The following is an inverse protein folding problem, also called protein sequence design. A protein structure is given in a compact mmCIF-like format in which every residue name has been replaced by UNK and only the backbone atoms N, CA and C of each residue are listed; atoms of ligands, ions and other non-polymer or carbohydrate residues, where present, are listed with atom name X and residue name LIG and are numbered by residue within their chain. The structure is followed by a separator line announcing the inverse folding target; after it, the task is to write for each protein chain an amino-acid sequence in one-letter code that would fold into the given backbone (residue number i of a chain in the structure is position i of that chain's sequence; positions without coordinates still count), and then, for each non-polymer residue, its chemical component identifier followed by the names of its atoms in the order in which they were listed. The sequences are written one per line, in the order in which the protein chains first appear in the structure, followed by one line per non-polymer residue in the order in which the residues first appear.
data_IF_363116668181
#
_entry.id   IF_363116668181
#
_cell.length_a   1.000
_cell.length_b   1.000
_cell.length_c   1.000
_cell.angle_alpha   90.00
_cell.angle_beta   90.00
_cell.angle_gamma   90.00
#
_symmetry.space_group_name_H-M   'P 1'
#
loop_
_entity.id
_entity.type
_entity.pdbx_description
1 polymer ?
#
# COMPACT_ATOMS: atom_id res chain seq x y z
N UNK A 1 -9.09 15.15 -5.71
CA UNK A 1 -10.00 15.47 -4.73
C UNK A 1 -9.47 15.33 -3.95
N UNK A 2 -8.91 15.88 -2.73
CA UNK A 2 -8.14 16.09 -1.30
C UNK A 2 -8.56 14.89 -0.58
N UNK A 3 -8.32 14.11 0.13
CA UNK A 3 -8.91 13.37 1.06
C UNK A 3 -8.98 13.81 2.97
N UNK A 4 -9.63 14.52 3.29
CA UNK A 4 -9.67 15.29 4.98
C UNK A 4 -10.71 14.61 5.77
N UNK A 5 -11.80 13.83 5.37
CA UNK A 5 -12.38 13.21 6.15
C UNK A 5 -12.66 11.08 6.30
N UNK A 6 -12.71 10.78 7.28
CA UNK A 6 -12.91 8.93 7.16
C UNK A 6 -13.91 8.46 5.80
N UNK A 7 -15.00 9.75 6.00
CA UNK A 7 -16.21 9.14 4.83
C UNK A 7 -15.88 9.45 3.61
N UNK A 8 -14.81 11.03 3.21
CA UNK A 8 -13.90 10.91 2.16
C UNK A 8 -13.56 9.61 1.70
N UNK A 9 -12.37 9.13 2.91
CA UNK A 9 -11.47 8.29 2.46
C UNK A 9 -11.90 6.88 2.18
N UNK A 10 -13.54 6.79 3.25
CA UNK A 10 -14.64 5.40 2.76
C UNK A 10 -14.90 5.54 1.58
N UNK A 11 -15.55 6.82 0.86
CA UNK A 11 -15.69 6.83 -0.14
C UNK A 11 -14.94 6.11 -1.57
N UNK A 12 -13.85 7.07 -1.32
CA UNK A 12 -12.43 6.92 -2.15
C UNK A 12 -12.42 4.98 -2.38
N UNK A 13 -12.11 4.77 -1.64
CA UNK A 13 -12.20 3.39 -1.47
C UNK A 13 -13.01 2.45 -1.96
N UNK A 14 -14.17 2.76 -1.35
CA UNK A 14 -15.31 1.78 -2.04
C UNK A 14 -15.77 2.18 -3.29
N UNK A 15 -15.76 3.80 -3.94
CA UNK A 15 -16.03 3.80 -4.92
C UNK A 15 -15.00 2.89 -6.34
N UNK A 16 -13.58 3.18 -5.93
CA UNK A 16 -12.39 2.21 -6.33
C UNK A 16 -12.33 0.60 -6.37
N UNK A 17 -12.93 0.09 -5.41
CA UNK A 17 -13.67 -1.18 -4.97
C UNK A 17 -14.74 -1.82 -6.10
N UNK A 18 -15.64 -0.83 -6.27
CA UNK A 18 -16.97 -1.20 -6.72
C UNK A 18 -16.49 -1.08 -8.35
N UNK A 19 -16.34 -0.40 -9.02
CA UNK A 19 -15.80 -0.64 -10.28
C UNK A 19 -14.49 -1.80 -10.85
N UNK A 20 -13.55 -1.81 -9.92
CA UNK A 20 -12.78 -3.06 -9.94
C UNK A 20 -13.84 -4.80 -9.78
N UNK A 21 -14.50 -4.62 -8.98
CA UNK A 21 -15.67 -5.97 -8.56
C UNK A 21 -16.90 -6.25 -9.92
N UNK A 22 -17.12 -4.63 -11.00
CA UNK A 22 -17.67 -5.23 -11.57
C UNK A 22 -16.74 -5.75 -13.09
N UNK A 23 -15.55 -5.21 -13.08
CA UNK A 23 -14.99 -6.03 -14.21
C UNK A 23 -14.88 -7.05 -13.84
N UNK A 24 -13.91 -7.53 -12.65
CA UNK A 24 -13.83 -9.39 -11.90
C UNK A 24 -15.38 -9.68 -12.16
N UNK A 25 -16.24 -9.68 -12.23
CA UNK A 25 -17.24 -10.06 -12.51
C UNK A 25 -17.89 -10.33 -13.77
N UNK A 26 -17.15 -9.66 -14.87
CA UNK A 26 -16.93 -9.48 -16.32
C UNK A 26 -16.80 -10.57 -16.83
N UNK A 27 -14.94 -10.50 -15.76
CA UNK A 27 -14.48 -11.80 -16.66
C UNK A 27 -14.93 -12.99 -15.85
N UNK A 28 -15.17 -13.44 -14.52
CA UNK A 28 -15.70 -14.07 -14.53
C UNK A 28 -16.65 -14.80 -15.13
N UNK A 29 -18.16 -13.94 -15.49
CA UNK A 29 -19.06 -14.56 -16.35
C UNK A 29 -18.29 -14.97 -17.26
N UNK A 30 -17.33 -14.29 -18.41
CA UNK A 30 -16.75 -14.89 -19.51
C UNK A 30 -15.92 -16.12 -19.62
N UNK A 31 -15.71 -16.63 -18.20
CA UNK A 31 -15.09 -17.78 -18.07
C UNK A 31 -15.88 -18.89 -18.05
N UNK A 32 -16.97 -18.53 -16.68
CA UNK A 32 -18.41 -19.40 -16.44
C UNK A 32 -19.16 -19.49 -18.01
N UNK A 33 -19.09 -19.31 -19.32
CA UNK A 33 -19.49 -19.50 -20.19
C UNK A 33 -19.89 -20.84 -21.11
N UNK A 34 -20.95 -21.55 -20.87
CA UNK A 34 -21.36 -22.91 -21.11
C UNK A 34 -20.66 -23.29 -22.39
N UNK A 35 -20.24 -22.41 -23.49
CA UNK A 35 -20.13 -22.74 -25.08
C UNK A 35 -18.61 -22.71 -25.35
N UNK A 36 -17.71 -22.65 -24.47
CA UNK A 36 -15.88 -21.91 -24.56
C UNK A 36 -15.28 -23.22 -25.21
N UNK A 37 -14.91 -23.40 -25.97
CA UNK A 37 -13.66 -23.90 -26.48
C UNK A 37 -12.49 -24.13 -25.41
N UNK A 38 -12.24 -25.76 -25.27
CA UNK A 38 -10.98 -26.14 -23.84
C UNK A 38 -10.14 -25.05 -24.21
N UNK A 39 -9.72 -24.76 -25.02
CA UNK A 39 -8.20 -23.75 -25.52
C UNK A 39 -8.82 -22.14 -25.18
N UNK A 40 -9.99 -21.78 -25.53
CA UNK A 40 -10.31 -20.41 -25.09
C UNK A 40 -10.74 -20.36 -23.11
N UNK A 41 -11.01 -21.40 -22.95
CA UNK A 41 -11.11 -21.47 -21.62
C UNK A 41 -9.81 -20.94 -20.65
N UNK A 42 -8.66 -22.02 -20.96
CA UNK A 42 -7.58 -21.78 -20.51
C UNK A 42 -7.38 -20.51 -20.79
N UNK A 43 -7.13 -19.45 -21.71
CA UNK A 43 -6.84 -18.50 -21.96
C UNK A 43 -7.39 -17.54 -21.21
N UNK A 44 -9.10 -17.33 -21.08
CA UNK A 44 -9.54 -16.99 -20.23
C UNK A 44 -9.24 -17.22 -18.86
N UNK A 45 -8.96 -18.15 -18.73
CA UNK A 45 -8.45 -18.44 -16.76
C UNK A 45 -7.36 -17.64 -16.64
N UNK A 46 -6.64 -17.89 -17.44
CA UNK A 46 -4.90 -17.50 -17.35
C UNK A 46 -5.04 -15.30 -17.23
N UNK A 47 -5.78 -15.30 -17.87
CA UNK A 47 -6.03 -13.54 -18.05
C UNK A 47 -6.87 -13.19 -17.29
N UNK A 48 -8.02 -13.98 -16.20
CA UNK A 48 -8.19 -13.81 -15.52
C UNK A 48 -7.57 -13.40 -14.45
N UNK A 49 -6.47 -14.33 -13.95
CA UNK A 49 -5.56 -14.70 -13.14
C UNK A 49 -4.66 -13.08 -12.90
N UNK A 50 -3.85 -13.20 -13.96
CA UNK A 50 -3.31 -11.65 -14.60
C UNK A 50 -4.43 -10.40 -14.15
N UNK A 51 -5.47 -9.95 -14.54
CA UNK A 51 -6.25 -9.25 -14.32
C UNK A 51 -6.42 -9.20 -12.97
N UNK A 52 -6.62 -10.24 -12.33
CA UNK A 52 -7.09 -10.92 -10.65
C UNK A 52 -5.78 -9.76 -9.69
N UNK A 53 -4.74 -10.11 -10.13
CA UNK A 53 -3.26 -9.87 -9.73
C UNK A 53 -3.46 -8.24 -9.75
N UNK A 54 -2.92 -7.56 -11.42
CA UNK A 54 -3.30 -6.33 -11.64
C UNK A 54 -4.53 -5.68 -10.69
N UNK A 55 -5.31 -5.60 -10.41
CA UNK A 55 -6.33 -5.64 -9.60
C UNK A 55 -6.26 -5.18 -8.02
N UNK A 56 -5.66 -6.19 -7.59
CA UNK A 56 -5.62 -5.97 -6.48
C UNK A 56 -4.38 -5.21 -5.56
N UNK A 57 -3.21 -5.65 -6.21
CA UNK A 57 -1.88 -4.71 -6.47
C UNK A 57 -2.55 -3.22 -6.48
N UNK A 58 -3.16 -3.10 -7.64
CA UNK A 58 -3.61 -1.73 -7.97
C UNK A 58 -4.48 -1.12 -6.49
N UNK A 59 -5.48 -1.82 -6.14
CA UNK A 59 -6.33 -1.53 -5.17
C UNK A 59 -5.40 -1.06 -3.75
N UNK A 60 -4.32 -2.15 -3.17
CA UNK A 60 -3.65 -1.98 -2.21
C UNK A 60 -2.93 -0.77 -2.13
N UNK A 61 -2.31 -0.31 -3.49
CA UNK A 61 -1.63 0.44 -3.72
C UNK A 61 -2.20 2.17 -3.31
N UNK A 62 -3.82 2.02 -3.99
CA UNK A 62 -4.08 2.96 -3.88
C UNK A 62 -4.80 3.44 -2.36
N UNK A 63 -5.28 2.42 -1.71
CA UNK A 63 -5.86 2.34 -0.43
C UNK A 63 -4.64 2.74 0.40
N UNK A 64 -3.63 2.15 0.84
CA UNK A 64 -2.28 2.94 1.20
C UNK A 64 -2.40 4.33 1.21
N UNK A 65 -2.24 4.75 -0.22
CA UNK A 65 -1.45 6.13 -0.18
C UNK A 65 -2.73 7.08 0.10
N UNK A 66 -4.07 6.47 0.15
CA UNK A 66 -5.03 7.17 -0.04
C UNK A 66 -5.17 7.71 1.62
N UNK A 67 -5.31 6.38 2.43
CA UNK A 67 -4.71 6.41 4.17
C UNK A 67 -3.66 7.28 4.19
N UNK A 68 -2.67 7.56 3.77
CA UNK A 68 -1.13 8.15 4.25
C UNK A 68 -1.84 9.61 3.70
N UNK A 69 -2.45 9.70 2.97
CA UNK A 69 -3.03 11.55 2.66
C UNK A 69 -4.22 12.32 3.65
N UNK A 70 -5.15 11.08 3.77
CA UNK A 70 -5.79 11.47 5.19
C UNK A 70 -5.33 11.96 6.41
N UNK A 71 -4.43 11.18 6.69
CA UNK A 71 -3.89 11.21 7.97
C UNK A 71 -2.93 12.20 7.87
N UNK A 72 -1.85 12.76 6.64
CA UNK A 72 -1.61 13.99 6.58
C UNK A 72 -2.31 15.09 6.14
N UNK A 73 -3.12 15.06 5.95
CA UNK A 73 -4.33 16.04 5.82
C UNK A 73 -4.81 16.60 7.28
N UNK A 74 -4.65 15.75 8.32
CA UNK A 74 -5.36 16.09 9.92
C UNK A 74 -4.21 17.22 10.67
N UNK A 75 -3.19 17.80 9.46
CA UNK A 75 -2.41 18.34 10.36
C UNK A 75 -1.69 18.24 11.73
N UNK A 76 -1.20 16.83 11.88
CA UNK A 76 -0.50 16.68 13.36
C UNK A 76 1.05 16.69 13.29
N UNK A 77 1.26 17.55 14.34
CA UNK A 77 2.35 17.45 14.66
C UNK A 77 3.71 15.83 14.89
N UNK A 78 4.73 16.29 15.22
CA UNK A 78 5.30 14.53 14.99
C UNK A 78 5.09 13.80 16.09
N UNK A 79 4.70 14.62 17.11
CA UNK A 79 4.27 14.02 18.99
C UNK A 79 3.40 12.77 18.74
N UNK A 80 2.09 13.68 17.87
CA UNK A 80 0.66 13.46 17.81
C UNK A 80 0.60 12.06 17.03
N UNK A 81 1.82 11.88 16.29
CA UNK A 81 1.95 10.32 15.23
C UNK A 81 2.03 8.88 15.95
N UNK A 82 1.28 8.37 15.52
CA UNK A 82 1.48 6.79 15.90
C UNK A 82 3.25 6.59 15.46
N UNK A 83 3.66 5.52 15.82
CA UNK A 83 5.05 5.18 15.89
C UNK A 83 5.45 5.06 14.28
N UNK A 84 4.63 4.09 13.48
CA UNK A 84 4.92 4.00 12.50
C UNK A 84 4.55 4.63 11.40
N UNK A 85 3.94 6.06 11.90
CA UNK A 85 3.78 6.99 10.58
C UNK A 85 4.69 8.28 10.92
N UNK A 86 5.61 7.95 12.21
CA UNK A 86 6.70 8.77 13.14
C UNK A 86 7.67 8.02 11.96
N UNK A 87 7.97 7.27 12.03
CA UNK A 87 8.94 5.99 10.81
C UNK A 87 9.25 6.13 9.52
N UNK A 88 7.75 6.65 9.19
CA UNK A 88 7.46 7.27 7.68
C UNK A 88 8.07 8.29 7.92
N UNK A 89 7.78 9.37 8.56
CA UNK A 89 7.86 10.41 8.28
C UNK A 89 10.25 11.02 8.56
N UNK A 90 10.76 9.84 9.34
CA UNK A 90 11.80 9.87 9.61
C UNK A 90 12.89 9.03 8.94
N UNK A 91 12.26 8.54 6.97
CA UNK A 91 12.89 7.68 6.85
C UNK A 91 14.20 8.21 6.13
N UNK A 92 13.92 9.33 5.08
CA UNK A 92 15.18 9.74 4.80
C UNK A 92 15.94 9.97 5.70
N UNK A 93 15.96 10.64 6.57
CA UNK A 93 16.43 11.33 8.27
C UNK A 93 17.09 10.26 8.46
N UNK A 94 16.67 9.15 8.49
CA UNK A 94 17.28 7.74 9.52
C UNK A 94 18.35 7.50 8.24
N UNK A 95 18.09 6.81 7.02
CA UNK A 95 18.62 6.75 5.96
C UNK A 95 19.83 7.18 5.52
N UNK A 96 19.99 8.96 5.35
CA UNK A 96 21.24 9.67 5.79
C UNK A 96 22.30 9.20 6.53
N UNK A 97 21.78 9.05 8.11
CA UNK A 97 22.43 9.04 8.97
C UNK A 97 23.26 7.09 8.99
N UNK A 98 22.65 6.23 8.25
CA UNK A 98 23.11 4.93 8.15
C UNK A 98 24.02 4.80 6.85
N UNK A 99 23.99 5.64 6.02
CA UNK A 99 24.93 5.67 4.77
C UNK A 99 26.18 5.89 5.12
N UNK A 100 26.85 6.91 6.06
CA UNK A 100 27.77 7.35 6.33
C UNK A 100 28.44 6.58 7.63
N UNK A 101 27.66 6.04 9.04
CA UNK A 101 27.87 6.20 10.22
C UNK A 101 29.06 7.12 10.86
N UNK A 102 28.60 8.45 10.14
CA UNK A 102 29.57 9.73 10.70
C UNK A 102 28.75 10.50 11.98
N UNK A 103 29.35 10.27 13.20
CA UNK A 103 28.47 10.73 14.66
C UNK A 103 27.78 12.39 14.31
N UNK A 104 28.38 12.94 13.31
CA UNK A 104 27.66 14.14 13.15
C UNK A 104 26.78 14.08 12.74
N UNK A 105 26.01 13.08 11.63
CA UNK A 105 25.24 13.07 11.39
C UNK A 105 24.00 12.21 11.98
N UNK A 106 23.97 11.64 13.35
CA UNK A 106 22.97 11.83 13.95
C UNK A 106 22.59 12.57 14.89
N UNK A 107 23.61 13.54 15.28
CA UNK A 107 23.15 15.25 15.73
C UNK A 107 22.04 15.61 15.72
N UNK A 108 21.55 15.81 14.25
CA UNK A 108 20.32 16.05 13.63
C UNK A 108 19.47 15.34 13.90
N UNK A 109 19.44 14.26 13.55
CA UNK A 109 18.18 13.04 14.38
C UNK A 109 18.00 13.28 16.15
N UNK A 110 19.14 13.19 16.73
CA UNK A 110 18.79 13.53 17.83
C UNK A 110 18.14 15.13 18.51
N UNK A 111 18.54 16.17 17.77
CA UNK A 111 18.26 17.31 17.75
C UNK A 111 16.78 17.15 17.49
N UNK A 112 16.24 16.43 16.38
CA UNK A 112 14.85 16.91 16.17
C UNK A 112 13.74 15.79 17.19
N UNK A 113 14.23 14.75 18.12
CA UNK A 113 13.95 14.36 19.31
C UNK A 113 13.30 15.33 20.28
N UNK A 114 14.97 16.09 20.58
CA UNK A 114 14.69 17.03 21.95
C UNK A 114 13.72 17.90 21.47
N UNK A 115 13.70 19.15 20.07
CA UNK A 115 13.18 20.22 19.45
C UNK A 115 11.86 20.18 18.84
N UNK A 116 12.26 19.12 18.25
CA UNK A 116 11.03 19.10 16.23
C UNK A 116 9.85 18.41 16.61
N UNK A 117 9.82 18.03 17.61
CA UNK A 117 8.32 16.75 17.83
C UNK A 117 7.13 17.68 18.20
N UNK A 118 7.23 19.25 18.27
CA UNK A 118 5.61 19.77 18.33
C UNK A 118 6.06 20.28 17.06
N UNK A 119 6.76 20.06 16.10
CA UNK A 119 6.47 20.99 14.51
C UNK A 119 5.43 20.13 14.05
N UNK A 120 4.98 20.93 13.51
CA UNK A 120 3.94 20.05 12.29
C UNK A 120 4.65 19.32 11.43
N UNK A 121 4.23 17.81 11.62
CA UNK A 121 4.67 16.61 10.54
C UNK A 121 4.31 16.97 8.97
N UNK A 122 5.76 16.24 8.32
CA UNK A 122 5.75 16.25 6.91
C UNK A 122 5.77 14.93 6.60
N UNK A 123 4.61 14.41 6.17
CA UNK A 123 4.12 12.75 5.53
C UNK A 123 4.74 13.00 3.98
N UNK A 124 5.16 11.85 3.47
CA UNK A 124 5.28 12.03 1.95
C UNK A 124 4.16 12.08 1.89
N UNK A 125 4.30 11.82 0.29
CA UNK A 125 2.68 12.34 -0.72
C UNK A 125 2.28 11.12 -1.09
N UNK A 126 2.98 9.96 -1.69
CA UNK A 126 3.38 8.88 -2.16
C UNK A 126 3.86 8.19 -1.75
N UNK A 127 3.84 7.45 -0.47
CA UNK A 127 5.51 6.35 -0.21
C UNK A 127 5.15 4.97 -0.49
N UNK A 128 3.93 4.23 -1.12
CA UNK A 128 3.53 3.79 -1.86
C UNK A 128 4.01 3.53 -3.04
N UNK A 129 4.83 3.20 -3.54
CA UNK A 129 5.60 3.05 -4.83
C UNK A 129 5.41 1.45 -5.36
N UNK A 130 4.80 1.56 -6.87
CA UNK A 130 4.31 0.02 -7.53
C UNK A 130 5.52 -0.29 -8.48
N UNK A 131 6.80 0.04 -8.00
CA UNK A 131 7.54 -0.56 -9.19
C UNK A 131 8.49 -2.03 -8.87
N UNK A 132 7.71 -2.72 -8.29
CA UNK A 132 8.00 -3.84 -7.37
C UNK A 132 7.04 -4.64 -7.09
N UNK A 133 6.56 -5.80 -8.01
CA UNK A 133 5.61 -6.08 -8.09
C UNK A 133 5.03 -6.84 -6.64
N UNK A 134 4.02 -6.84 -6.11
CA UNK A 134 3.25 -6.54 -4.62
C UNK A 134 3.63 -8.26 -3.99
N UNK A 135 4.65 -8.34 -3.90
CA UNK A 135 4.99 -9.37 -3.10
C UNK A 135 4.57 -9.55 -1.47
N UNK A 136 3.80 -10.56 -0.98
CA UNK A 136 3.73 -10.51 0.56
C UNK A 136 5.09 -9.81 1.19
N UNK A 137 6.10 -9.98 1.11
CA UNK A 137 6.95 -9.25 1.86
C UNK A 137 6.43 -7.70 1.82
N UNK A 138 6.43 -7.21 0.67
CA UNK A 138 5.95 -5.71 0.42
C UNK A 138 4.91 -5.42 1.07
N UNK A 139 3.75 -6.29 1.33
CA UNK A 139 2.35 -6.27 1.81
C UNK A 139 2.35 -5.80 2.94
N UNK A 140 3.41 -6.82 3.76
CA UNK A 140 3.53 -6.86 5.25
C UNK A 140 3.95 -5.28 5.01
N UNK A 141 5.18 -4.92 4.88
CA UNK A 141 5.64 -3.50 4.95
C UNK A 141 4.98 -2.22 5.05
N UNK A 142 3.67 -2.70 3.66
CA UNK A 142 3.14 -1.77 3.42
C UNK A 142 1.83 -1.45 4.68
N UNK A 143 1.58 -2.66 5.43
CA UNK A 143 0.32 -2.96 6.71
C UNK A 143 1.39 -2.41 7.34
N UNK A 144 2.93 -2.51 7.80
CA UNK A 144 3.38 -2.30 8.89
C UNK A 144 3.52 -0.70 9.18
N UNK A 145 3.52 -0.21 7.76
CA UNK A 145 3.44 1.50 7.66
C UNK A 145 2.10 2.06 8.05
N UNK A 146 0.91 1.35 7.68
CA UNK A 146 0.23 2.04 7.86
C UNK A 146 -0.64 1.81 9.29
N UNK A 147 0.32 1.22 9.83
CA UNK A 147 -0.13 0.42 11.35
C UNK A 147 -1.26 -0.27 11.12
N UNK A 148 -1.47 -1.40 10.26
CA UNK A 148 -2.34 -2.43 10.39
C UNK A 148 -1.84 -3.85 10.77
N UNK A 149 -2.26 -4.94 11.39
CA UNK A 149 -2.16 -5.82 11.79
C UNK A 149 -2.08 -6.66 10.94
N UNK A 150 -1.04 -6.96 10.44
CA UNK A 150 -0.82 -8.38 9.54
C UNK A 150 -0.83 -9.95 9.75
N UNK A 151 -1.05 -10.20 10.66
CA UNK A 151 -1.29 -11.32 11.78
C UNK A 151 -2.53 -11.79 10.78
N UNK A 152 -3.55 -11.21 10.46
CA UNK A 152 -4.90 -11.54 10.13
C UNK A 152 -4.70 -11.93 8.78
N UNK A 153 -3.79 -11.81 7.67
CA UNK A 153 -3.36 -11.75 6.27
C UNK A 153 -1.83 -13.13 6.69
N UNK A 154 -1.46 -13.94 7.62
CA UNK A 154 -0.60 -14.61 7.67
C UNK A 154 -0.59 -16.08 7.01
N UNK A 155 -1.91 -16.34 6.88
CA UNK A 155 -2.46 -17.66 6.75
C UNK A 155 -2.57 -17.54 4.93
N UNK A 156 -2.10 -16.68 4.14
CA UNK A 156 -2.76 -16.22 2.68
C UNK A 156 -1.21 -15.80 1.84
N UNK A 157 -0.05 -15.89 2.75
CA UNK A 157 1.37 -15.43 2.27
C UNK A 157 1.25 -16.84 0.74
N UNK A 158 0.95 -17.63 0.73
CA UNK A 158 0.87 -18.75 -0.35
C UNK A 158 0.48 -18.06 -1.62
N UNK A 159 -0.64 -17.62 -1.61
CA UNK A 159 -1.56 -16.91 -2.98
C UNK A 159 -0.53 -15.72 -3.76
N UNK A 160 0.48 -14.93 -2.89
CA UNK A 160 1.65 -14.06 -3.67
C UNK A 160 2.40 -14.95 -4.74
N UNK A 161 2.68 -16.27 -4.26
CA UNK A 161 4.04 -16.94 -4.79
C UNK A 161 3.50 -17.84 -6.56
N UNK A 162 2.26 -17.17 -6.73
CA UNK A 162 1.83 -18.00 -8.35
C UNK A 162 2.88 -16.75 -9.14
N UNK A 163 3.79 -15.90 -8.97
CA UNK A 163 4.56 -15.06 -9.74
C UNK A 163 5.65 -16.03 -10.60
N UNK A 164 6.20 -16.68 -10.01
CA UNK A 164 6.61 -17.46 -11.17
C UNK A 164 6.42 -18.36 -12.19
N UNK A 165 5.20 -18.54 -12.38
CA UNK A 165 4.41 -19.26 -13.32
C UNK A 165 3.70 -18.60 -14.99
N UNK A 166 3.48 -17.17 -14.35
CA UNK A 166 2.98 -16.12 -15.59
C UNK A 166 3.63 -15.40 -16.22
N UNK A 167 5.08 -14.96 -16.07
CA UNK A 167 6.05 -14.38 -16.71
C UNK A 167 6.64 -15.52 -17.92
#
# INVERSE_FOLDING_TARGET
MSIRTAEQLSDRLSSDLAWRKKELSEIKSSIEARNVSDQRHKLLVRSGVCILYAHWEGFVKLAANSYVEYVRLKKLTYRELATNFLALAMKERLKEAKDTNKPSLYIPVCDFFISELDRRCILPKDPISTASNLSSEIFKEITDILGIDFSVYSTKSVLTHMEHQCQ
#
